data_IF_598044866072
#
_entry.id   IF_598044866072
#
_cell.length_a   1.000
_cell.length_b   1.000
_cell.length_c   1.000
_cell.angle_alpha   90.00
_cell.angle_beta   90.00
_cell.angle_gamma   90.00
#
_symmetry.space_group_name_H-M   'P 1'
#
loop_
_entity.id
_entity.type
_entity.pdbx_description
1 polymer ?
#
# COMPACT_ATOMS: atom_id res chain seq x y z
N UNK A 1 14.60 -8.48 -14.85
CA UNK A 1 13.60 -8.31 -15.43
C UNK A 1 12.50 -8.87 -14.41
N UNK A 2 11.38 -7.61 -15.14
CA UNK A 2 9.99 -7.67 -14.04
C UNK A 2 9.39 -9.07 -14.23
N UNK A 3 8.68 -9.57 -13.08
CA UNK A 3 8.32 -10.61 -12.98
C UNK A 3 6.68 -10.32 -12.92
N UNK A 4 6.32 -9.41 -11.01
CA UNK A 4 4.99 -9.26 -11.09
C UNK A 4 5.14 -7.52 -10.29
N UNK A 5 4.09 -7.59 -10.34
CA UNK A 5 3.16 -5.94 -9.63
C UNK A 5 2.49 -6.67 -8.65
N UNK A 6 2.51 -6.23 -7.15
CA UNK A 6 2.01 -6.62 -6.44
C UNK A 6 1.45 -5.52 -5.68
N UNK A 7 -0.10 -5.30 -5.51
CA UNK A 7 -0.59 -4.47 -5.16
C UNK A 7 -0.83 -3.89 -3.83
N UNK A 8 -1.33 -2.90 -3.05
CA UNK A 8 -2.28 -2.68 -1.63
C UNK A 8 -3.72 -2.83 -2.14
N UNK A 9 -4.52 -2.12 -1.30
CA UNK A 9 -6.23 -2.63 -1.97
C UNK A 9 -6.19 -1.08 -1.67
N UNK A 10 -6.39 -0.95 -0.14
CA UNK A 10 -7.12 0.55 0.01
C UNK A 10 -6.27 1.83 -0.25
N UNK A 11 -6.97 3.00 -1.38
CA UNK A 11 -6.20 3.57 -1.93
C UNK A 11 -5.54 3.08 -2.89
N UNK A 12 -5.28 2.05 -3.45
CA UNK A 12 -4.48 1.34 -4.68
C UNK A 12 -5.65 1.06 -5.51
N UNK A 13 -5.79 -0.10 -5.49
CA UNK A 13 -6.77 -1.12 -6.06
C UNK A 13 -8.68 -0.77 -5.60
N UNK A 14 -8.75 -0.14 -4.37
CA UNK A 14 -10.13 0.30 -4.02
C UNK A 14 -10.04 1.68 -3.95
N UNK A 15 -10.72 2.70 -4.60
CA UNK A 15 -10.68 3.90 -4.01
C UNK A 15 -11.11 3.94 -2.32
N UNK A 16 -10.97 3.63 -1.08
CA UNK A 16 -11.54 3.15 -0.69
C UNK A 16 -11.40 4.46 0.75
N UNK A 17 -10.98 6.08 0.55
CA UNK A 17 -10.54 7.24 0.95
C UNK A 17 -11.63 7.77 1.52
N UNK A 18 -12.66 8.10 0.59
CA UNK A 18 -14.27 8.70 0.53
C UNK A 18 -14.89 7.40 1.74
N UNK A 19 -14.56 6.48 1.66
CA UNK A 19 -15.15 5.02 2.63
C UNK A 19 -14.87 5.53 3.83
N UNK A 20 -13.64 5.57 3.73
CA UNK A 20 -12.71 5.38 5.08
C UNK A 20 -13.13 7.14 5.71
N UNK A 21 -13.35 7.85 4.85
CA UNK A 21 -13.48 9.76 5.74
C UNK A 21 -15.16 9.44 6.12
N UNK A 22 -15.89 8.86 5.50
CA UNK A 22 -17.42 8.76 6.30
C UNK A 22 -17.27 8.24 7.48
N UNK A 23 -16.97 7.22 7.29
CA UNK A 23 -16.60 5.78 8.53
C UNK A 23 -16.31 6.51 9.92
N UNK A 24 -14.98 7.42 9.42
CA UNK A 24 -14.21 8.50 10.52
C UNK A 24 -14.71 9.36 11.13
N UNK A 25 -15.94 10.10 10.52
CA UNK A 25 -16.73 11.07 10.23
C UNK A 25 -17.87 10.96 11.51
N UNK A 26 -18.39 9.28 11.09
CA UNK A 26 -19.72 9.16 11.69
C UNK A 26 -19.13 8.70 13.01
N UNK A 27 -18.36 7.39 13.17
CA UNK A 27 -17.33 7.38 14.42
C UNK A 27 -17.24 8.62 15.29
N UNK A 28 -16.40 9.97 15.11
CA UNK A 28 -16.44 11.45 15.62
C UNK A 28 -17.42 11.56 15.88
N UNK A 29 -18.50 11.82 15.18
CA UNK A 29 -19.57 12.50 15.66
C UNK A 29 -20.90 11.53 16.76
N UNK A 30 -20.42 10.12 16.97
CA UNK A 30 -20.98 9.89 17.85
C UNK A 30 -20.18 9.93 18.79
N UNK A 31 -19.03 9.76 19.39
CA UNK A 31 -17.94 10.38 20.40
C UNK A 31 -18.34 11.57 20.48
N UNK A 32 -19.35 12.55 19.90
CA UNK A 32 -19.63 14.06 20.41
C UNK A 32 -18.74 15.05 19.83
N UNK A 33 -17.95 14.77 18.79
CA UNK A 33 -17.05 15.98 18.01
C UNK A 33 -18.07 16.54 17.17
N UNK A 34 -17.50 17.61 16.44
CA UNK A 34 -18.45 18.23 15.70
C UNK A 34 -16.96 17.53 14.12
N UNK A 35 -17.61 16.58 13.80
CA UNK A 35 -17.00 15.71 12.02
C UNK A 35 -16.49 17.04 11.42
N UNK A 36 -17.71 18.11 11.31
CA UNK A 36 -17.73 18.85 9.82
C UNK A 36 -16.26 20.06 10.18
N UNK A 37 -16.18 20.53 11.61
CA UNK A 37 -15.14 21.21 12.06
C UNK A 37 -13.65 20.57 11.82
N UNK A 38 -13.55 19.52 12.24
CA UNK A 38 -12.57 18.95 12.57
C UNK A 38 -11.52 18.56 11.02
N UNK A 39 -10.35 19.28 11.36
CA UNK A 39 -9.15 18.76 10.73
C UNK A 39 -8.87 17.61 10.50
N UNK A 40 -9.23 16.92 9.01
CA UNK A 40 -8.86 15.40 9.13
C UNK A 40 -7.33 15.31 8.08
N UNK A 41 -6.50 16.39 8.04
CA UNK A 41 -5.33 15.20 7.42
C UNK A 41 -4.71 14.01 8.23
N UNK A 42 -4.74 14.40 9.66
CA UNK A 42 -4.30 13.36 10.24
C UNK A 42 -4.71 11.71 9.75
N UNK A 43 -6.06 11.79 9.37
CA UNK A 43 -6.64 10.55 9.01
C UNK A 43 -5.85 9.85 7.39
N UNK A 44 -5.26 11.56 6.69
CA UNK A 44 -4.82 10.42 5.41
C UNK A 44 -3.83 10.56 5.58
N UNK A 45 -2.88 10.37 6.62
CA UNK A 45 -1.22 10.70 6.53
C UNK A 45 -0.69 9.10 7.36
N UNK A 46 -1.79 8.50 6.77
CA UNK A 46 -1.49 7.06 6.99
C UNK A 46 -0.71 6.45 8.13
N UNK A 47 -1.37 7.20 9.22
CA UNK A 47 -1.14 6.42 10.54
C UNK A 47 -2.15 5.48 11.25
N UNK A 48 -1.33 3.97 12.23
CA UNK A 48 -2.45 3.33 12.51
C UNK A 48 -3.53 3.44 13.54
N UNK A 49 -4.44 3.25 13.49
CA UNK A 49 -5.78 3.30 13.58
C UNK A 49 -5.75 3.70 15.19
N UNK A 50 -4.88 3.43 16.26
CA UNK A 50 -4.67 3.26 17.64
C UNK A 50 -4.46 5.30 17.44
N UNK A 51 -3.34 5.42 16.77
CA UNK A 51 -2.61 6.66 16.95
C UNK A 51 -4.01 8.02 16.48
N UNK A 52 -4.95 6.99 15.15
CA UNK A 52 -5.76 8.36 14.90
C UNK A 52 -6.73 8.32 15.96
N UNK A 53 -7.26 7.29 16.68
CA UNK A 53 -8.12 7.19 17.77
C UNK A 53 -7.58 8.37 19.10
N UNK A 54 -6.38 7.75 19.04
CA UNK A 54 -6.17 9.05 20.46
C UNK A 54 -5.90 10.27 20.00
N UNK A 55 -5.15 10.70 18.80
CA UNK A 55 -5.29 11.81 18.65
C UNK A 55 -6.75 12.98 18.73
N UNK A 56 -7.55 12.21 18.40
CA UNK A 56 -8.77 12.35 18.22
C UNK A 56 -9.34 12.58 19.26
N UNK A 57 -9.46 11.50 20.38
CA UNK A 57 -10.56 11.17 21.53
C UNK A 57 -9.54 11.15 22.24
N UNK A 58 -8.09 11.20 22.71
CA UNK A 58 -7.43 11.41 23.80
C UNK A 58 -6.80 9.94 24.24
N UNK A 59 -5.81 9.57 25.35
CA UNK A 59 -5.40 8.24 25.05
C UNK A 59 -6.75 7.06 26.01
N UNK A 60 -5.90 5.73 25.43
CA UNK A 60 -7.15 4.80 25.58
C UNK A 60 -6.80 3.57 25.90
N UNK A 61 -7.74 2.66 26.39
CA UNK A 61 -7.85 1.82 27.21
C UNK A 61 -7.49 0.54 26.08
N UNK A 62 -7.69 -0.50 26.49
CA UNK A 62 -7.71 -1.78 25.28
C UNK A 62 -8.71 -2.01 25.21
N UNK A 63 -9.24 -1.83 26.00
CA UNK A 63 -11.50 -2.21 25.86
C UNK A 63 -12.08 -0.95 24.84
N UNK A 64 -11.97 0.17 25.52
CA UNK A 64 -11.93 1.52 24.69
C UNK A 64 -11.79 1.64 23.22
N UNK A 65 -10.38 1.11 23.15
CA UNK A 65 -9.91 0.91 21.63
C UNK A 65 -10.32 -0.36 20.77
N UNK A 66 -10.66 -1.31 21.53
CA UNK A 66 -11.68 -2.30 20.63
C UNK A 66 -12.85 -2.12 20.17
N UNK A 67 -13.77 -1.11 21.44
CA UNK A 67 -14.40 -0.71 21.04
C UNK A 67 -15.25 0.21 20.07
N UNK A 68 -13.95 1.42 20.29
CA UNK A 68 -14.11 2.07 18.57
C UNK A 68 -13.65 1.78 17.85
N UNK A 69 -12.39 0.72 17.63
CA UNK A 69 -11.94 0.16 16.25
C UNK A 69 -13.56 -1.10 15.50
N UNK A 70 -14.20 -1.34 16.36
CA UNK A 70 -15.18 -2.64 15.92
C UNK A 70 -16.37 -1.19 15.58
N UNK A 71 -16.83 -0.30 15.78
CA UNK A 71 -17.84 0.66 15.70
C UNK A 71 -16.62 1.26 14.63
N UNK A 72 -16.05 1.77 14.32
CA UNK A 72 -15.47 2.24 13.21
C UNK A 72 -15.90 1.60 11.75
N UNK A 73 -15.24 0.13 11.74
CA UNK A 73 -15.96 -1.31 11.06
C UNK A 73 -17.06 -1.13 10.45
N UNK A 74 -17.78 -0.64 11.62
CA UNK A 74 -19.20 -0.98 11.39
C UNK A 74 -19.68 0.40 10.42
N UNK A 75 -19.24 1.21 10.87
CA UNK A 75 -19.49 2.48 9.74
C UNK A 75 -19.14 2.14 8.47
N UNK A 76 -17.88 1.47 8.64
CA UNK A 76 -17.14 1.20 7.10
C UNK A 76 -17.90 0.60 6.52
N UNK A 77 -18.56 -0.61 6.36
CA UNK A 77 -19.36 -1.52 6.44
C UNK A 77 -20.56 -0.95 5.77
N UNK A 78 -21.21 -0.06 6.78
CA UNK A 78 -22.35 0.87 6.31
C UNK A 78 -22.19 1.82 5.05
N UNK A 79 -20.86 2.42 4.79
CA UNK A 79 -20.71 2.81 3.91
C UNK A 79 -19.96 2.49 2.30
N UNK A 80 -19.40 1.37 2.66
CA UNK A 80 -18.75 0.32 1.79
C UNK A 80 -19.61 0.16 0.28
N UNK A 81 -20.69 0.24 0.70
CA UNK A 81 -21.92 0.82 -1.06
C UNK A 81 -21.46 1.29 -2.18
N UNK A 82 -20.76 2.64 -1.42
CA UNK A 82 -19.84 4.03 -2.09
C UNK A 82 -18.21 3.46 -2.89
N UNK A 83 -17.86 1.93 -1.90
CA UNK A 83 -16.43 1.92 -2.55
C UNK A 83 -16.38 1.94 -4.12
N UNK A 84 -15.70 2.30 -5.10
CA UNK A 84 -14.92 2.28 -6.36
C UNK A 84 -13.79 1.71 -6.22
N UNK A 85 -13.56 1.16 -7.73
CA UNK A 85 -12.10 0.82 -8.26
C UNK A 85 -11.23 1.93 -8.24
N UNK A 86 -10.36 1.98 -8.27
CA UNK A 86 -9.40 3.19 -8.57
C UNK A 86 -9.68 3.31 -10.02
N UNK A 87 -9.93 4.72 -10.47
CA UNK A 87 -9.96 4.73 -12.02
C UNK A 87 -8.38 4.19 -12.59
N UNK A 88 -8.94 3.68 -14.12
CA UNK A 88 -7.81 2.55 -14.73
C UNK A 88 -7.16 1.08 -13.91
N UNK A 89 -7.96 0.78 -13.18
CA UNK A 89 -6.75 -0.32 -12.21
C UNK A 89 -7.56 -1.24 -12.79
N UNK A 90 -8.51 -2.19 -13.73
CA UNK A 90 -9.11 -2.69 -14.13
C UNK A 90 -7.95 -2.87 -15.78
N UNK A 91 -7.99 -1.59 -15.99
CA UNK A 91 -6.97 -1.66 -17.47
C UNK A 91 -5.72 -1.73 -17.26
N UNK A 92 -5.20 -1.63 -16.14
CA UNK A 92 -3.51 -1.80 -15.33
C UNK A 92 -3.45 -3.31 -15.70
N UNK A 93 -4.05 -4.14 -14.72
CA UNK A 93 -4.22 -5.19 -14.65
C UNK A 93 -4.40 -6.34 -16.19
N UNK A 94 -5.53 -5.97 -16.70
CA UNK A 94 -5.40 -6.55 -17.98
C UNK A 94 -4.00 -6.53 -18.72
N UNK A 95 -3.74 -5.08 -18.91
CA UNK A 95 -2.38 -5.22 -19.58
C UNK A 95 -1.06 -6.04 -19.01
N UNK A 96 -1.07 -5.56 -17.91
CA UNK A 96 0.10 -6.46 -16.88
C UNK A 96 -0.05 -8.34 -17.15
N UNK A 97 -1.29 -8.63 -17.29
CA UNK A 97 -1.75 -10.04 -17.34
C UNK A 97 -1.36 -10.22 -19.27
N UNK A 98 -1.52 -9.68 -19.89
CA UNK A 98 -1.34 -9.79 -21.15
C UNK A 98 0.14 -9.36 -21.73
N UNK A 99 0.77 -8.74 -20.92
CA UNK A 99 2.82 -8.55 -20.81
C UNK A 99 3.18 -10.35 -20.06
N UNK A 100 2.72 -11.05 -19.74
CA UNK A 100 2.87 -12.27 -18.81
C UNK A 100 3.29 -11.63 -17.40
N UNK A 101 2.80 -10.28 -16.86
CA UNK A 101 3.42 -10.02 -15.70
C UNK A 101 2.64 -10.26 -14.81
N UNK A 102 2.72 -11.23 -13.33
CA UNK A 102 1.85 -11.86 -12.36
C UNK A 102 1.69 -10.33 -11.61
N UNK A 103 0.24 -10.66 -10.87
CA UNK A 103 -0.44 -9.80 -10.17
C UNK A 103 -0.78 -10.59 -8.85
N UNK A 104 -0.19 -9.96 -7.76
CA UNK A 104 -1.22 -10.38 -6.56
C UNK A 104 -1.24 -9.07 -6.02
N UNK A 105 -2.78 -9.17 -4.72
CA UNK A 105 -3.05 -8.10 -4.15
C UNK A 105 -2.36 -8.67 -2.52
N UNK A 106 -1.85 -7.19 -1.62
CA UNK A 106 -1.07 -7.64 -0.31
C UNK A 106 -1.52 -6.57 0.61
N UNK A 107 -2.31 -6.73 1.16
CA UNK A 107 -3.32 -5.50 1.83
C UNK A 107 -3.35 -5.71 3.87
N UNK A 108 -2.92 -5.02 4.26
CA UNK A 108 -3.55 -4.93 6.03
C UNK A 108 -4.74 -5.14 6.10
N UNK A 109 -5.87 -5.15 5.25
CA UNK A 109 -7.15 -5.52 5.71
C UNK A 109 -7.60 -6.78 5.94
N UNK A 110 -8.44 -6.47 6.77
CA UNK A 110 -9.10 -7.98 7.19
C UNK A 110 -9.27 -8.83 6.23
N UNK A 111 -9.17 -10.17 6.02
CA UNK A 111 -9.52 -11.55 4.99
C UNK A 111 -10.85 -11.10 4.68
N UNK A 112 -12.31 -11.19 5.31
CA UNK A 112 -13.84 -10.89 4.85
C UNK A 112 -13.71 -9.65 4.16
N UNK A 113 -13.40 -8.47 4.43
CA UNK A 113 -13.03 -6.77 3.88
C UNK A 113 -13.12 -7.59 3.02
N UNK A 114 -11.77 -7.76 2.52
CA UNK A 114 -10.63 -7.94 1.44
C UNK A 114 -11.23 -8.68 0.29
N UNK A 115 -11.92 -9.80 0.18
CA UNK A 115 -12.90 -10.43 -0.35
C UNK A 115 -14.04 -9.55 -0.87
N UNK A 116 -14.91 -9.04 0.30
CA UNK A 116 -15.96 -8.15 0.07
C UNK A 116 -15.94 -6.90 -0.88
N UNK A 117 -14.57 -6.40 -0.92
CA UNK A 117 -14.33 -5.17 -1.61
C UNK A 117 -13.85 -5.78 -3.21
N UNK A 118 -12.92 -6.71 -3.05
CA UNK A 118 -13.03 -7.49 -4.68
C UNK A 118 -14.36 -7.94 -5.39
N UNK A 119 -15.24 -9.03 -4.65
CA UNK A 119 -16.49 -8.89 -5.56
C UNK A 119 -17.49 -7.49 -5.69
N UNK A 120 -17.03 -6.72 -4.85
CA UNK A 120 -17.76 -5.09 -5.43
C UNK A 120 -17.33 -5.06 -6.12
N UNK A 121 -16.23 -4.75 -6.42
CA UNK A 121 -15.02 -4.36 -7.38
C UNK A 121 -15.33 -5.06 -8.66
N UNK A 122 -15.82 -6.20 -8.60
CA UNK A 122 -15.36 -7.33 -9.74
C UNK A 122 -14.19 -7.37 -10.21
N UNK A 123 -13.45 -8.23 -9.28
CA UNK A 123 -12.03 -7.73 -9.68
C UNK A 123 -11.31 -9.42 -8.56
N UNK A 124 -12.27 -10.18 -8.44
CA UNK A 124 -12.02 -11.50 -7.30
C UNK A 124 -10.95 -12.56 -8.06
N UNK A 125 -10.96 -12.32 -9.49
CA UNK A 125 -10.07 -12.83 -10.25
C UNK A 125 -8.72 -12.38 -11.08
N UNK A 126 -8.78 -11.29 -10.26
CA UNK A 126 -7.87 -10.36 -11.06
C UNK A 126 -6.35 -10.89 -10.58
N UNK A 127 -6.25 -11.30 -9.25
CA UNK A 127 -4.93 -11.34 -9.01
C UNK A 127 -4.31 -13.01 -8.64
N UNK A 128 -3.70 -13.31 -9.15
CA UNK A 128 -3.21 -14.69 -8.98
C UNK A 128 -2.74 -15.18 -7.63
N UNK A 129 -1.97 -14.36 -6.38
CA UNK A 129 -2.48 -14.52 -5.20
C UNK A 129 -3.21 -13.16 -4.22
N UNK A 130 -3.81 -13.33 -2.93
CA UNK A 130 -4.57 -12.68 -2.58
C UNK A 130 -3.22 -12.97 -1.09
N UNK A 131 -2.90 -11.70 -0.17
CA UNK A 131 -2.23 -12.10 1.31
C UNK A 131 -3.40 -10.67 1.98
N UNK A 132 -3.24 -11.18 3.18
CA UNK A 132 -4.34 -9.85 3.93
C UNK A 132 -3.57 -10.17 5.00
N UNK A 133 -3.66 -8.70 6.07
CA UNK A 133 -3.36 -8.83 7.01
C UNK A 133 -3.27 -9.86 8.30
N UNK A 134 -4.02 -10.81 8.11
CA UNK A 134 -4.41 -11.95 9.15
C UNK A 134 -3.35 -13.12 8.72
N UNK A 135 -2.49 -13.03 7.65
CA UNK A 135 -1.53 -13.91 6.41
C UNK A 135 -0.18 -14.08 7.30
N UNK A 136 0.08 -12.73 7.81
CA UNK A 136 1.00 -12.32 8.79
C UNK A 136 1.21 -12.47 10.03
N UNK A 137 2.72 -12.29 10.56
CA UNK A 137 2.67 -12.15 12.25
C UNK A 137 2.77 -10.35 12.34
N UNK A 138 3.69 -10.11 11.48
CA UNK A 138 4.51 -8.67 11.11
C UNK A 138 3.86 -7.86 10.60
N UNK A 139 2.96 -6.33 10.99
CA UNK A 139 1.97 -5.97 9.50
C UNK A 139 2.94 -4.67 9.46
N UNK A 140 2.92 -3.94 8.30
CA UNK A 140 3.95 -2.83 7.57
C UNK A 140 4.16 -1.95 8.69
N UNK A 141 5.16 -1.54 8.81
CA UNK A 141 6.39 -1.39 7.75
C UNK A 141 7.02 -2.56 7.53
N UNK A 142 6.85 -3.81 8.28
CA UNK A 142 7.66 -5.06 8.13
C UNK A 142 6.98 -5.45 6.51
N UNK A 143 8.70 -6.39 6.45
CA UNK A 143 8.50 -6.73 4.82
C UNK A 143 7.24 -7.78 4.46
N UNK A 144 6.89 -8.30 5.67
CA UNK A 144 6.30 -10.40 5.80
C UNK A 144 5.94 -9.80 4.58
N UNK A 145 3.99 -8.89 4.64
CA UNK A 145 3.44 -9.60 3.46
C UNK A 145 3.68 -9.42 1.91
N UNK A 146 4.99 -8.49 1.47
CA UNK A 146 4.97 -8.78 0.39
C UNK A 146 6.07 -9.97 0.06
N UNK A 147 6.90 -10.14 1.20
CA UNK A 147 7.66 -11.54 0.44
C UNK A 147 6.80 -13.11 0.71
N UNK A 148 5.13 -12.83 1.52
CA UNK A 148 4.39 -13.80 1.40
C UNK A 148 3.89 -14.14 -0.22
N UNK A 149 3.16 -12.95 -0.35
CA UNK A 149 3.17 -12.52 -1.95
C UNK A 149 3.90 -12.96 -3.17
N UNK A 150 5.09 -12.28 -2.71
CA UNK A 150 6.44 -12.76 -3.99
C UNK A 150 5.97 -14.21 -3.73
N UNK A 151 6.57 -15.02 -2.53
CA UNK A 151 6.45 -16.88 -2.68
C UNK A 151 5.23 -17.36 -3.05
N UNK A 152 4.14 -16.94 -3.08
CA UNK A 152 2.78 -17.16 -3.64
C UNK A 152 2.58 -17.14 -4.95
N UNK A 153 3.36 -16.39 -5.48
CA UNK A 153 4.02 -16.24 -6.58
C UNK A 153 4.74 -17.07 -7.49
N UNK A 154 5.98 -17.34 -6.65
CA UNK A 154 7.20 -17.96 -7.14
C UNK A 154 8.10 -16.83 -7.63
N UNK A 155 8.08 -16.10 -7.07
CA UNK A 155 9.02 -14.96 -7.94
C UNK A 155 10.00 -14.15 -7.11
N UNK A 156 11.42 -13.40 -7.05
CA UNK A 156 11.93 -13.52 -6.27
C UNK A 156 11.82 -12.23 -6.11
N UNK A 157 12.04 -11.41 -4.93
CA UNK A 157 11.06 -10.20 -4.14
C UNK A 157 12.08 -8.65 -5.33
N UNK A 158 13.03 -9.02 -5.82
CA UNK A 158 13.96 -8.12 -6.43
C UNK A 158 13.56 -8.24 -8.07
N UNK A 159 12.22 -9.17 -7.94
CA UNK A 159 11.74 -9.02 -10.04
C UNK A 159 10.60 -8.23 -9.16
N UNK A 160 9.79 -7.61 -8.58
CA UNK A 160 8.98 -7.16 -8.04
C UNK A 160 9.06 -6.02 -7.91
N UNK A 161 7.71 -5.65 -8.53
CA UNK A 161 7.22 -3.48 -8.31
C UNK A 161 5.99 -3.77 -6.77
N UNK A 162 6.28 -2.86 -6.21
CA UNK A 162 5.17 -2.68 -5.29
C UNK A 162 4.32 -1.66 -5.75
N UNK A 163 3.11 -1.42 -5.68
CA UNK A 163 2.03 -0.06 -5.76
C UNK A 163 1.32 -0.24 -4.37
N UNK A 164 1.75 1.14 -4.13
CA UNK A 164 1.02 1.52 -2.50
C UNK A 164 1.33 2.88 -2.09
N UNK A 165 -0.17 3.61 -1.09
CA UNK A 165 -0.18 5.03 -1.02
C UNK A 165 0.12 5.26 0.11
N UNK A 166 1.00 4.05 1.16
CA UNK A 166 0.68 4.84 2.58
C UNK A 166 2.59 4.71 2.90
N UNK A 167 3.03 5.06 3.68
CA UNK A 167 4.70 5.82 4.28
C UNK A 167 5.02 4.17 4.66
N UNK A 168 3.96 3.42 5.33
CA UNK A 168 4.40 1.96 6.02
C UNK A 168 4.41 1.20 4.99
N UNK A 169 3.36 1.29 3.75
CA UNK A 169 3.32 0.36 2.73
C UNK A 169 4.86 0.01 1.79
N UNK A 170 5.25 1.75 1.65
CA UNK A 170 6.36 2.25 1.16
C UNK A 170 7.35 1.66 1.74
N UNK A 171 7.49 1.39 3.00
CA UNK A 171 9.01 0.89 3.95
C UNK A 171 8.90 -0.38 3.72
N UNK A 172 7.94 -1.15 4.01
CA UNK A 172 7.54 -2.37 3.99
C UNK A 172 7.99 -3.19 2.49
N UNK A 173 7.84 -2.19 1.32
CA UNK A 173 8.37 -2.50 0.10
C UNK A 173 9.85 -2.95 0.09
N UNK A 174 10.20 -1.56 0.21
CA UNK A 174 12.03 -1.39 0.34
C UNK A 174 12.54 -2.69 1.58
N UNK A 175 12.18 -2.52 2.78
CA UNK A 175 12.56 -3.58 3.53
C UNK A 175 12.40 -5.14 2.99
N UNK A 176 11.44 -5.47 1.79
CA UNK A 176 11.48 -6.83 0.92
C UNK A 176 12.19 -6.46 0.04
N UNK A 177 13.23 -5.50 -0.37
CA UNK A 177 13.76 -5.52 -1.32
C UNK A 177 13.63 -5.40 -2.52
N UNK A 178 12.05 -4.62 -2.47
CA UNK A 178 11.28 -4.71 -3.63
C UNK A 178 11.10 -3.13 -4.23
N UNK A 179 11.12 -2.64 -5.20
CA UNK A 179 10.98 -1.42 -6.07
C UNK A 179 9.63 -1.50 -5.52
N UNK A 180 9.57 -0.12 -5.32
CA UNK A 180 8.11 0.30 -5.03
C UNK A 180 7.82 1.73 -5.59
N UNK A 181 6.58 1.59 -6.46
CA UNK A 181 5.40 3.08 -7.24
C UNK A 181 4.62 3.34 -6.02
N UNK A 182 4.66 4.57 -5.51
CA UNK A 182 3.81 5.45 -4.80
C UNK A 182 2.77 5.76 -5.73
N UNK A 183 1.41 5.26 -5.46
CA UNK A 183 0.38 5.90 -5.50
C UNK A 183 -0.35 7.04 -4.92
N UNK A 184 -0.19 7.94 -5.12
CA UNK A 184 -0.22 9.18 -3.97
C UNK A 184 -1.66 9.74 -4.41
N UNK A 185 -2.60 10.53 -3.20
CA UNK A 185 -3.15 11.54 -2.94
C UNK A 185 -2.26 12.87 -3.34
N UNK A 186 -3.67 13.85 -3.85
CA UNK A 186 -2.63 14.89 -4.22
C UNK A 186 -2.44 15.58 -2.85
N UNK A 187 -0.90 16.27 -3.08
CA UNK A 187 -0.42 16.59 -1.78
C UNK A 187 0.48 16.17 -1.34
N UNK A 188 0.37 14.81 -1.67
CA UNK A 188 1.50 13.67 -0.49
C UNK A 188 2.26 12.72 -1.69
N UNK A 189 2.65 13.88 -2.80
CA UNK A 189 3.68 12.99 -3.66
C UNK A 189 5.13 13.20 -2.93
N UNK A 190 5.36 13.88 -2.13
CA UNK A 190 7.21 14.11 -1.91
C UNK A 190 6.99 13.42 -0.26
N UNK A 191 6.06 13.15 0.45
CA UNK A 191 5.68 11.94 2.03
C UNK A 191 6.47 10.53 1.24
N UNK A 192 5.42 10.03 0.32
CA UNK A 192 5.74 8.80 -0.46
C UNK A 192 7.58 8.59 -1.06
N UNK A 193 7.64 9.72 -1.86
CA UNK A 193 9.45 10.11 -1.91
C UNK A 193 9.95 9.87 -0.85
N UNK A 194 10.14 10.65 -0.15
CA UNK A 194 10.52 10.43 1.38
C UNK A 194 10.82 9.16 1.70
N UNK A 195 9.63 8.20 1.92
CA UNK A 195 9.29 6.91 2.32
C UNK A 195 10.16 6.04 1.53
N UNK A 196 10.64 6.48 0.69
CA UNK A 196 12.06 5.82 -0.66
C UNK A 196 10.87 5.02 -1.61
N UNK A 197 9.83 5.68 -1.67
CA UNK A 197 9.10 5.40 -3.43
C UNK A 197 10.64 5.65 -4.22
N UNK A 198 10.18 4.39 -5.22
CA UNK A 198 11.29 5.35 -6.69
C UNK A 198 10.86 5.95 -7.59
N UNK A 199 9.38 5.82 -7.64
CA UNK A 199 8.70 6.90 -8.54
C UNK A 199 7.08 6.84 -7.80
N UNK A 200 6.77 8.28 -7.72
CA UNK A 200 5.45 8.62 -7.46
C UNK A 200 4.27 9.14 -8.49
N UNK A 201 3.38 8.89 -8.45
CA UNK A 201 2.27 9.47 -9.22
C UNK A 201 0.83 9.07 -8.82
N UNK A 202 -0.13 10.22 -9.52
CA UNK A 202 -1.34 10.34 -8.89
C UNK A 202 -2.85 9.74 -9.77
N UNK A 203 -2.28 9.18 -10.83
CA UNK A 203 -2.92 8.55 -11.67
C UNK A 203 -2.48 7.48 -12.38
N UNK A 204 -2.80 6.47 -12.53
CA UNK A 204 -2.48 5.35 -13.59
C UNK A 204 -1.78 5.41 -14.74
N UNK A 205 -0.72 5.15 -15.38
CA UNK A 205 0.49 5.26 -16.09
C UNK A 205 -0.70 4.71 -17.23
N UNK A 206 -0.93 5.30 -17.96
CA UNK A 206 -1.77 4.95 -19.34
C UNK A 206 -1.33 3.38 -20.11
N UNK A 207 -0.09 3.18 -20.00
CA UNK A 207 0.45 1.20 -20.18
C UNK A 207 1.46 1.40 -19.23
N UNK A 208 0.77 0.81 -18.89
CA UNK A 208 1.38 0.31 -17.00
C UNK A 208 2.34 -0.83 -17.17
N UNK A 209 2.62 -1.85 -17.96
CA UNK A 209 2.91 -3.08 -18.55
C UNK A 209 4.77 -1.84 -18.89
N UNK A 210 4.15 -1.22 -19.17
CA UNK A 210 5.63 -0.43 -20.21
C UNK A 210 6.42 0.48 -18.70
N UNK A 211 5.91 0.94 -18.01
CA UNK A 211 5.77 2.17 -17.07
C UNK A 211 6.15 1.11 -15.65
N UNK A 212 6.22 0.07 -15.35
CA UNK A 212 6.46 -0.74 -14.37
C UNK A 212 7.62 -1.68 -14.61
N UNK A 213 7.68 -2.04 -16.21
CA UNK A 213 9.41 -2.55 -16.93
C UNK A 213 10.37 -1.87 -16.51
N UNK A 214 10.36 -0.06 -16.80
CA UNK A 214 11.00 1.01 -16.91
C UNK A 214 11.12 1.41 -15.38
N UNK A 215 10.71 1.24 -14.54
CA UNK A 215 10.82 1.75 -13.31
C UNK A 215 11.59 1.17 -12.33
N UNK A 216 11.18 -0.74 -12.65
CA UNK A 216 12.05 -1.90 -12.13
C UNK A 216 13.61 -1.69 -13.23
N UNK A 217 13.74 -1.30 -14.36
CA UNK A 217 15.06 -1.86 -14.83
C UNK A 217 16.30 -0.18 -14.80
N UNK A 218 15.46 0.59 -13.90
CA UNK A 218 15.79 2.31 -13.59
C UNK A 218 16.60 1.97 -12.08
N UNK A 219 15.81 1.01 -11.30
CA UNK A 219 16.66 0.83 -9.88
C UNK A 219 17.72 0.01 -9.89
N UNK A 220 18.73 -0.22 -11.02
CA UNK A 220 19.65 -1.16 -10.56
C UNK A 220 20.51 -0.60 -9.71
N UNK A 221 20.55 -1.48 -8.38
CA UNK A 221 21.37 -1.04 -7.21
C UNK A 221 22.35 0.28 -7.20
N UNK A 222 22.55 1.10 -6.28
CA UNK A 222 23.02 1.76 -5.77
C UNK A 222 24.50 1.32 -5.02
N UNK A 223 24.73 0.29 -5.24
CA UNK A 223 25.83 -0.62 -4.37
C UNK A 223 27.07 -1.14 -5.33
N UNK A 224 27.27 -0.40 -6.78
CA UNK A 224 28.15 -0.74 -7.34
C UNK A 224 29.18 0.57 -7.64
N UNK A 225 28.50 1.49 -7.06
CA UNK A 225 29.61 2.88 -7.19
C UNK A 225 30.02 3.38 -5.99
N UNK A 226 30.76 2.61 -4.79
CA UNK A 226 31.66 3.15 -3.95
C UNK A 226 32.33 1.92 -2.96
N UNK A 227 33.40 1.07 -4.73
CA UNK A 227 34.30 0.11 -3.48
C UNK A 227 35.29 1.33 -3.56
N UNK A 228 36.46 1.90 -2.70
CA UNK A 228 37.57 2.63 -3.20
C UNK A 228 38.59 1.17 -3.40
N UNK A 229 39.25 1.77 -5.05
CA UNK A 229 40.42 1.14 -5.21
C UNK A 229 41.80 1.19 -4.43
N UNK A 230 41.67 0.33 -3.71
CA UNK A 230 42.61 0.01 -2.87
C UNK A 230 43.94 0.22 -3.84
N UNK A 231 44.75 1.61 -3.67
CA UNK A 231 45.91 1.39 -4.45
C UNK A 231 46.83 0.78 -4.25
N UNK A 232 47.16 0.00 -4.42
CA UNK A 232 48.64 -0.52 -4.50
C UNK A 232 49.83 0.38 -4.14
N UNK A 233 50.29 0.56 -3.26
CA UNK A 233 51.59 1.02 -2.55
C UNK A 233 52.95 -0.66 -3.08
N UNK A 234 53.20 0.10 -4.33
CA UNK A 234 54.54 -0.38 -4.14
C UNK A 234 55.79 -0.09 -4.02
N UNK A 235 56.42 -0.90 -2.87
CA UNK A 235 57.42 -0.68 -2.51
C UNK A 235 58.79 -0.93 -3.29
N UNK A 236 59.19 -0.08 -4.02
CA UNK A 236 60.35 0.30 -4.73
C UNK A 236 61.69 0.29 -3.64
N UNK A 237 62.24 -0.88 -3.34
CA UNK A 237 63.80 -0.68 -3.05
C UNK A 237 64.31 0.44 -2.07
#
# INVERSE_FOLDING_TARGET
MLKAVLFDLDGVVADSHPVHEVAWKALLAEQGLDAASLNLDFLYAGHPRREILIHYLGPLDEGRFAHLSARKDHFYAQAAARLAAKPGIAVALAQLRAAGIRCALATSAARERTWEALAQLRLEDAFEAVVVGGDVEIAKPAPDIFLLAADKLSVAPETCVVVEDSVAGVQAAIHAGMCCAGFALPGRVEELRKAGASDVFTVLPPDAALYFRQLRGSTAHPSEKNSPRLAARETGN
#
